data_IF_076349967077
#
_entry.id   IF_076349967077
#
_cell.length_a   1.000
_cell.length_b   1.000
_cell.length_c   1.000
_cell.angle_alpha   90.00
_cell.angle_beta   90.00
_cell.angle_gamma   90.00
#
_symmetry.space_group_name_H-M   'P 1'
#
loop_
_entity.id
_entity.type
_entity.pdbx_description
1 polymer ?
#
# COMPACT_ATOMS: atom_id res chain seq x y z
N UNK A 1 14.25 9.42 -56.01
CA UNK A 1 15.53 9.02 -54.66
C UNK A 1 14.82 9.73 -53.37
N UNK A 2 14.55 11.69 -53.95
CA UNK A 2 14.44 12.31 -52.96
C UNK A 2 13.42 12.10 -51.84
N UNK A 3 12.03 11.51 -52.31
CA UNK A 3 11.13 11.36 -51.52
C UNK A 3 11.47 10.12 -50.49
N UNK A 4 11.75 9.57 -50.65
CA UNK A 4 12.47 8.06 -49.72
C UNK A 4 13.34 8.76 -48.39
N UNK A 5 14.26 9.66 -48.59
CA UNK A 5 15.25 9.75 -47.88
C UNK A 5 14.83 11.26 -46.99
N UNK A 6 13.05 11.49 -47.07
CA UNK A 6 12.80 12.68 -45.88
C UNK A 6 11.54 11.56 -45.19
N UNK A 7 11.00 10.25 -45.25
CA UNK A 7 10.26 10.02 -44.81
C UNK A 7 10.92 9.17 -43.01
N UNK A 8 12.57 8.83 -43.62
CA UNK A 8 13.45 8.26 -42.50
C UNK A 8 13.54 9.58 -41.29
N UNK A 9 13.64 10.62 -41.31
CA UNK A 9 13.66 11.65 -40.13
C UNK A 9 12.40 11.54 -39.26
N UNK A 10 10.99 11.67 -39.90
CA UNK A 10 9.73 11.48 -39.74
C UNK A 10 9.64 10.18 -39.05
N UNK A 11 9.70 9.52 -39.59
CA UNK A 11 9.91 8.13 -38.91
C UNK A 11 10.12 7.97 -37.78
N UNK A 12 11.42 8.19 -37.22
CA UNK A 12 12.37 8.43 -36.17
C UNK A 12 12.24 9.35 -35.29
N UNK A 13 11.37 10.57 -35.63
CA UNK A 13 11.04 11.67 -34.82
C UNK A 13 9.74 10.85 -33.84
N UNK A 14 9.08 10.26 -34.82
CA UNK A 14 7.29 9.38 -34.78
C UNK A 14 7.73 8.44 -33.35
N UNK A 15 8.65 7.75 -33.45
CA UNK A 15 9.38 6.64 -32.65
C UNK A 15 9.87 7.25 -31.09
N UNK A 16 10.67 8.24 -31.15
CA UNK A 16 10.89 8.95 -30.50
C UNK A 16 9.45 9.71 -29.32
N UNK A 17 8.87 10.10 -30.08
CA UNK A 17 7.01 10.76 -29.70
C UNK A 17 6.76 9.71 -28.75
N UNK A 18 6.62 7.94 -29.25
CA UNK A 18 6.09 6.70 -28.48
C UNK A 18 7.22 6.53 -27.12
N UNK A 19 8.19 6.83 -27.13
CA UNK A 19 8.95 5.84 -26.10
C UNK A 19 8.96 7.07 -25.12
N UNK A 20 8.81 8.22 -25.24
CA UNK A 20 8.74 9.04 -24.16
C UNK A 20 7.01 9.30 -23.10
N UNK A 21 6.37 8.63 -23.35
CA UNK A 21 5.18 8.59 -22.84
C UNK A 21 5.47 7.40 -21.73
N UNK A 22 6.27 7.59 -20.42
CA UNK A 22 6.34 6.99 -19.12
C UNK A 22 4.77 7.28 -19.10
N UNK A 23 3.86 6.40 -18.46
CA UNK A 23 3.00 6.47 -17.48
C UNK A 23 3.98 6.47 -16.21
N UNK A 24 3.14 8.05 -15.27
CA UNK A 24 3.51 8.07 -14.43
C UNK A 24 3.37 7.01 -12.98
N UNK A 25 3.56 5.51 -12.73
CA UNK A 25 2.43 5.04 -12.34
C UNK A 25 1.60 6.35 -11.01
N UNK A 26 0.38 6.27 -10.83
CA UNK A 26 -0.24 6.59 -10.26
C UNK A 26 -0.41 6.13 -9.12
N UNK A 27 0.09 7.56 -7.85
CA UNK A 27 0.31 7.19 -6.70
C UNK A 27 -0.60 6.01 -5.92
N UNK A 28 -0.47 5.14 -4.92
CA UNK A 28 -1.54 4.62 -4.44
C UNK A 28 -2.41 5.13 -3.57
N UNK A 29 -3.87 5.34 -3.12
CA UNK A 29 -4.40 5.53 -2.23
C UNK A 29 -3.68 4.85 -1.20
N UNK A 30 -3.54 5.80 -0.23
CA UNK A 30 -3.10 4.73 1.10
C UNK A 30 -4.41 5.12 2.37
N UNK A 31 -4.98 4.25 2.93
CA UNK A 31 -5.87 4.19 3.98
C UNK A 31 -5.42 3.84 4.93
N UNK A 32 -5.11 4.30 6.02
CA UNK A 32 -4.57 3.86 7.65
C UNK A 32 -6.23 3.65 8.11
N UNK A 33 -6.16 2.46 8.90
CA UNK A 33 -7.12 2.05 9.92
C UNK A 33 -6.53 1.66 11.21
N UNK A 34 -6.76 2.10 12.17
CA UNK A 34 -6.36 2.07 13.67
C UNK A 34 -7.60 1.89 14.54
N UNK A 35 -7.61 0.80 14.97
CA UNK A 35 -8.34 0.35 15.99
C UNK A 35 -7.75 0.40 17.42
N UNK A 36 -8.87 1.17 18.36
CA UNK A 36 -8.29 1.54 19.71
C UNK A 36 -8.60 0.61 20.35
N UNK A 37 -7.61 -0.23 21.63
CA UNK A 37 -7.68 -1.53 22.05
C UNK A 37 -8.24 -2.84 21.87
N UNK A 38 -8.24 -2.94 20.26
CA UNK A 38 -8.02 -4.05 19.84
C UNK A 38 -7.04 -5.22 20.04
N UNK A 39 -6.98 -5.99 21.05
CA UNK A 39 -6.28 -7.00 21.54
C UNK A 39 -5.59 -7.70 19.89
N UNK A 40 -4.63 -8.64 20.11
CA UNK A 40 -3.80 -9.30 19.07
C UNK A 40 -4.35 -10.78 18.67
N UNK A 41 -5.52 -11.41 19.58
CA UNK A 41 -6.11 -12.61 19.74
C UNK A 41 -7.82 -12.00 19.36
N UNK A 42 -8.09 -10.77 19.59
CA UNK A 42 -9.70 -10.19 19.15
C UNK A 42 -10.43 -10.70 17.60
N UNK A 43 -9.38 -10.58 16.78
CA UNK A 43 -9.76 -10.92 15.53
C UNK A 43 -9.68 -12.49 14.95
N UNK A 44 -10.30 -13.29 14.15
CA UNK A 44 -10.12 -14.69 14.18
C UNK A 44 -9.36 -15.36 13.26
N UNK A 45 -8.46 -14.36 11.89
CA UNK A 45 -7.54 -14.26 11.65
C UNK A 45 -6.14 -14.62 12.23
N UNK A 46 -6.29 -14.19 13.49
CA UNK A 46 -5.39 -14.45 14.20
C UNK A 46 -5.14 -15.60 15.62
N UNK A 47 -6.83 -15.66 15.92
CA UNK A 47 -7.27 -16.80 16.79
C UNK A 47 -8.61 -17.39 16.41
N UNK A 48 -8.56 -18.77 15.55
CA UNK A 48 -9.27 -19.27 14.78
C UNK A 48 -10.48 -19.39 15.78
N UNK A 49 -10.37 -19.64 17.09
CA UNK A 49 -10.69 -20.29 18.14
C UNK A 49 -11.94 -19.05 18.88
N UNK A 50 -11.59 -17.81 18.06
CA UNK A 50 -12.12 -16.25 18.80
C UNK A 50 -13.64 -16.47 18.76
N UNK A 51 -14.42 -15.90 20.10
CA UNK A 51 -15.83 -15.71 19.73
C UNK A 51 -16.70 -14.82 18.73
N UNK A 52 -16.06 -13.72 18.47
CA UNK A 52 -16.32 -12.68 17.44
C UNK A 52 -16.07 -13.24 15.86
N UNK A 53 -16.90 -13.20 15.22
CA UNK A 53 -16.44 -12.82 14.09
C UNK A 53 -16.46 -12.08 13.17
N UNK A 54 -15.22 -11.88 12.43
CA UNK A 54 -14.86 -10.74 12.47
C UNK A 54 -14.41 -10.59 10.48
N UNK A 55 -15.58 -11.05 9.60
CA UNK A 55 -15.17 -11.49 8.35
C UNK A 55 -14.74 -10.57 7.72
N UNK A 56 -14.39 -9.02 8.21
CA UNK A 56 -14.16 -8.26 6.83
C UNK A 56 -12.50 -8.21 7.65
N UNK A 57 -12.15 -8.81 8.13
CA UNK A 57 -10.69 -8.66 8.92
C UNK A 57 -10.21 -9.67 8.15
N UNK A 58 -11.23 -10.73 8.16
CA UNK A 58 -10.30 -11.98 7.90
C UNK A 58 -10.22 -12.15 6.39
N UNK A 59 -11.21 -11.20 5.73
CA UNK A 59 -11.12 -10.86 4.18
C UNK A 59 -10.00 -10.60 3.92
N UNK A 60 -9.71 -9.11 4.72
CA UNK A 60 -8.32 -8.36 4.69
C UNK A 60 -7.17 -9.17 4.89
N UNK A 61 -7.11 -9.89 5.54
CA UNK A 61 -5.79 -10.59 6.18
C UNK A 61 -5.71 -11.88 4.77
N UNK A 62 -6.68 -12.49 4.12
CA UNK A 62 -6.37 -13.15 3.28
C UNK A 62 -5.99 -12.86 1.43
N UNK A 63 -6.63 -11.56 1.80
CA UNK A 63 -6.27 -11.09 0.46
C UNK A 63 -5.18 -9.89 0.40
N UNK A 64 -4.15 -9.92 1.60
CA UNK A 64 -2.63 -9.26 1.67
C UNK A 64 -1.88 -10.11 2.44
N UNK A 65 -1.71 -9.35 3.49
CA UNK A 65 -0.27 -10.04 4.29
C UNK A 65 -0.60 -9.66 6.06
N UNK A 66 -0.56 -10.22 6.78
CA UNK A 66 -0.55 -10.90 8.56
C UNK A 66 1.18 -10.33 8.49
N UNK A 67 1.15 -9.64 9.66
CA UNK A 67 2.44 -9.81 10.49
C UNK A 67 2.00 -9.98 11.82
N UNK A 68 2.88 -10.84 12.29
CA UNK A 68 2.24 -11.94 13.15
C UNK A 68 3.08 -11.41 14.75
N UNK A 69 4.06 -10.83 14.35
CA UNK A 69 5.15 -9.74 15.45
C UNK A 69 5.07 -8.74 15.16
N UNK A 70 3.92 -7.65 15.18
CA UNK A 70 3.78 -6.49 15.38
C UNK A 70 3.63 -5.89 16.67
N UNK A 71 4.70 -5.08 17.43
CA UNK A 71 4.22 -4.21 18.70
C UNK A 71 3.75 -2.82 18.76
N UNK A 72 2.73 -2.29 19.93
CA UNK A 72 2.81 -0.50 19.91
C UNK A 72 4.01 0.09 20.22
N UNK A 73 4.26 0.96 19.36
CA UNK A 73 5.82 2.08 20.22
C UNK A 73 5.28 2.12 21.44
N UNK A 74 3.98 2.43 22.51
CA UNK A 74 3.76 2.21 23.86
C UNK A 74 2.68 1.28 24.14
N UNK A 75 2.30 1.10 25.23
CA UNK A 75 1.49 0.57 26.39
C UNK A 75 -0.08 1.15 26.54
N UNK A 76 -0.07 2.73 25.82
CA UNK A 76 -1.08 3.74 26.06
C UNK A 76 -1.31 4.77 24.86
N UNK A 77 -2.37 5.00 24.74
CA UNK A 77 -2.90 5.52 23.34
C UNK A 77 -2.24 6.51 22.59
N UNK A 78 -1.79 8.12 23.70
CA UNK A 78 -1.40 9.43 23.24
C UNK A 78 -0.06 8.72 22.96
N UNK A 79 1.41 8.21 23.29
CA UNK A 79 2.60 8.21 23.01
C UNK A 79 2.40 6.71 22.02
N UNK A 80 1.43 5.82 21.57
CA UNK A 80 1.48 5.26 20.29
C UNK A 80 0.84 5.79 19.08
N UNK A 81 -0.29 6.81 19.16
CA UNK A 81 -0.36 8.08 18.43
C UNK A 81 0.73 8.61 17.46
N UNK A 82 1.38 9.05 18.93
CA UNK A 82 2.13 9.94 18.69
C UNK A 82 3.59 9.16 17.84
N UNK A 83 4.28 7.79 17.43
CA UNK A 83 5.05 7.26 17.02
C UNK A 83 4.56 6.75 15.71
N UNK A 84 3.12 7.17 15.54
CA UNK A 84 2.73 6.44 14.30
C UNK A 84 2.55 7.77 13.29
N UNK A 85 2.56 8.51 13.83
CA UNK A 85 2.10 9.94 13.13
C UNK A 85 3.56 10.41 12.88
N UNK A 86 4.45 10.39 13.61
CA UNK A 86 5.49 11.07 13.56
C UNK A 86 7.25 10.24 12.84
N UNK A 87 6.67 8.43 13.39
CA UNK A 87 7.82 8.19 13.07
C UNK A 87 8.97 7.74 13.87
N UNK A 88 8.34 8.52 15.40
CA UNK A 88 9.50 8.92 16.39
C UNK A 88 9.17 7.95 17.87
N UNK A 89 10.16 7.85 18.06
CA UNK A 89 9.79 7.47 19.95
C UNK A 89 8.92 8.68 20.52
N UNK A 90 8.39 7.91 21.80
CA UNK A 90 7.90 9.20 22.47
C UNK A 90 8.38 9.37 24.02
#
# INVERSE_FOLDING_TARGET
MAARMALLPLLCLSVLFLVGRSDAAEKPSIVFILADDLGYGDVRCLNPQGKIATPHMDRLAREGMTFTDAHSGSAVCTPTRYGLLTGRYA
#
